data_IF_425216842679
#
_entry.id   IF_425216842679
#
_cell.length_a   1.000
_cell.length_b   1.000
_cell.length_c   1.000
_cell.angle_alpha   90.00
_cell.angle_beta   90.00
_cell.angle_gamma   90.00
#
_symmetry.space_group_name_H-M   'P 1'
#
loop_
_entity.id
_entity.type
_entity.pdbx_description
1 polymer ?
#
# COMPACT_ATOMS: atom_id res chain seq x y z
N UNK A 1 10.28 -1.83 -24.37
CA UNK A 1 8.87 -1.59 -23.72
C UNK A 1 9.09 -0.02 -23.16
N UNK A 2 8.17 0.73 -23.72
CA UNK A 2 8.46 2.22 -23.15
C UNK A 2 7.41 2.68 -21.92
N UNK A 3 7.88 3.14 -21.41
CA UNK A 3 7.09 3.33 -20.06
C UNK A 3 6.58 5.01 -20.22
N UNK A 4 5.08 5.82 -20.32
CA UNK A 4 5.08 6.54 -19.95
C UNK A 4 5.87 8.16 -19.35
N UNK A 5 6.00 8.85 -19.65
CA UNK A 5 7.11 9.42 -19.20
C UNK A 5 5.88 10.40 -18.09
N UNK A 6 6.82 10.49 -16.20
CA UNK A 6 6.18 10.80 -15.43
C UNK A 6 6.82 12.01 -14.84
N UNK A 7 6.50 12.73 -13.98
CA UNK A 7 7.01 14.37 -13.14
C UNK A 7 7.60 13.69 -12.12
N UNK A 8 7.00 12.84 -11.79
CA UNK A 8 7.51 12.74 -10.02
C UNK A 8 6.77 11.25 -10.05
N UNK A 9 8.00 10.51 -8.80
CA UNK A 9 7.55 8.99 -8.23
C UNK A 9 7.42 8.79 -7.24
N UNK A 10 6.36 8.36 -6.37
CA UNK A 10 5.87 7.68 -5.19
C UNK A 10 6.03 6.51 -4.99
N UNK A 11 6.58 5.47 -3.77
CA UNK A 11 7.02 4.62 -3.67
C UNK A 11 6.69 4.62 -1.95
N UNK A 12 6.16 3.15 -1.68
CA UNK A 12 6.31 2.70 -0.54
C UNK A 12 7.78 2.39 0.18
N UNK A 13 8.14 2.21 1.55
CA UNK A 13 9.63 2.50 2.32
C UNK A 13 9.68 1.19 1.92
N UNK A 14 9.29 0.19 1.08
CA UNK A 14 9.76 -1.38 1.25
C UNK A 14 11.27 -0.93 -0.23
N UNK A 15 11.93 -1.87 0.37
CA UNK A 15 13.60 -2.24 -0.88
C UNK A 15 13.02 -2.24 -1.94
N UNK A 16 12.25 -3.24 -2.06
CA UNK A 16 12.38 -3.68 -3.50
C UNK A 16 11.07 -2.71 -4.07
N UNK A 17 10.10 -1.83 -3.61
CA UNK A 17 9.39 -0.78 -4.05
C UNK A 17 10.28 0.28 -4.88
N UNK A 18 11.39 0.76 -3.83
CA UNK A 18 12.86 1.48 -4.28
C UNK A 18 13.45 1.38 -5.43
N UNK A 19 13.71 -0.08 -5.73
CA UNK A 19 14.44 -0.05 -6.62
C UNK A 19 13.72 -0.29 -7.67
N UNK A 20 12.19 -1.08 -8.03
CA UNK A 20 11.94 -1.12 -8.92
C UNK A 20 11.50 -0.01 -9.77
N UNK A 21 11.40 0.93 -8.67
CA UNK A 21 10.90 2.44 -9.42
C UNK A 21 12.43 3.30 -10.11
N UNK A 22 13.45 2.56 -9.21
CA UNK A 22 14.77 2.99 -9.81
C UNK A 22 14.75 2.92 -11.17
N UNK A 23 14.59 0.72 -11.53
CA UNK A 23 14.77 0.70 -13.05
C UNK A 23 14.10 1.36 -13.74
N UNK A 24 12.41 1.61 -13.45
CA UNK A 24 10.86 1.73 -14.43
C UNK A 24 11.39 3.48 -14.53
N UNK A 25 11.72 3.98 -13.86
CA UNK A 25 11.60 5.30 -14.13
C UNK A 25 12.87 6.31 -13.43
N UNK A 26 14.32 5.55 -14.07
CA UNK A 26 15.88 6.40 -13.88
C UNK A 26 16.03 7.51 -13.95
N UNK A 27 16.61 8.41 -12.81
CA UNK A 27 16.75 9.75 -13.39
C UNK A 27 15.38 10.60 -12.77
N UNK A 28 14.27 10.24 -12.55
CA UNK A 28 13.01 10.45 -11.73
C UNK A 28 13.25 11.04 -10.54
N UNK A 29 13.03 11.93 -9.72
CA UNK A 29 12.89 11.91 -8.36
C UNK A 29 12.03 10.99 -7.54
N UNK A 30 12.24 9.84 -6.34
CA UNK A 30 11.71 9.26 -5.90
C UNK A 30 11.70 9.79 -4.47
N UNK A 31 10.25 9.64 -4.22
CA UNK A 31 9.32 10.19 -2.92
C UNK A 31 8.74 8.91 -1.66
N UNK A 32 10.15 8.97 -1.41
CA UNK A 32 9.22 7.92 -0.26
C UNK A 32 8.24 7.95 0.90
N UNK A 33 6.82 7.32 0.95
CA UNK A 33 5.64 7.70 1.47
C UNK A 33 5.80 6.44 2.55
N UNK A 34 5.63 7.23 3.74
CA UNK A 34 5.94 5.51 4.82
C UNK A 34 4.12 5.29 4.72
N UNK A 35 3.11 6.14 4.49
CA UNK A 35 1.77 5.77 4.88
C UNK A 35 1.69 4.86 3.93
N UNK A 36 2.03 5.22 2.55
CA UNK A 36 1.76 3.47 1.78
C UNK A 36 2.26 1.63 1.60
N UNK A 37 2.78 1.83 3.12
CA UNK A 37 3.56 1.16 3.49
C UNK A 37 2.71 -0.57 2.92
N UNK A 38 3.10 -1.46 3.03
CA UNK A 38 1.83 -2.88 3.02
C UNK A 38 1.57 -2.97 4.33
N UNK A 39 0.50 -3.62 4.58
CA UNK A 39 0.05 -4.08 6.00
C UNK A 39 0.81 -4.71 6.99
N UNK A 40 0.82 -4.16 8.00
CA UNK A 40 1.41 -5.02 9.08
C UNK A 40 0.71 -6.38 9.72
N UNK A 41 1.17 -7.36 9.04
CA UNK A 41 0.10 -8.17 9.45
C UNK A 41 0.90 -8.65 10.88
N UNK A 42 1.37 -8.16 11.89
CA UNK A 42 2.31 -8.69 13.01
C UNK A 42 2.47 -10.34 13.23
N UNK A 43 1.91 -10.76 13.82
CA UNK A 43 2.42 -12.43 14.31
C UNK A 43 2.31 -13.12 12.69
N UNK A 44 1.53 -13.11 11.91
CA UNK A 44 1.01 -13.76 10.56
C UNK A 44 1.79 -13.46 9.31
N UNK A 45 3.27 -12.22 9.80
CA UNK A 45 4.29 -11.94 9.00
C UNK A 45 5.04 -13.15 8.45
N UNK A 46 4.95 -13.41 7.27
CA UNK A 46 6.17 -14.30 6.51
C UNK A 46 5.77 -15.83 6.72
N UNK A 47 4.68 -16.35 6.50
CA UNK A 47 3.88 -17.45 7.35
C UNK A 47 2.71 -17.80 6.64
N UNK A 48 3.01 -18.99 6.03
CA UNK A 48 1.55 -19.37 4.95
C UNK A 48 0.84 -20.38 6.20
N UNK A 49 -0.47 -20.67 5.48
CA UNK A 49 -1.50 -21.27 6.39
C UNK A 49 -1.22 -22.62 6.86
N UNK A 50 0.04 -23.18 6.63
CA UNK A 50 0.40 -24.77 7.08
C UNK A 50 1.01 -24.07 7.82
N UNK A 51 2.04 -23.28 8.63
CA UNK A 51 3.03 -22.87 9.79
C UNK A 51 1.71 -21.84 10.92
N UNK A 52 0.46 -21.78 10.08
CA UNK A 52 -0.50 -21.22 11.30
C UNK A 52 -1.26 -22.07 11.66
N UNK A 53 -1.73 -23.40 11.13
CA UNK A 53 -2.12 -24.10 11.60
C UNK A 53 -1.79 -24.41 13.43
N UNK A 54 -2.67 -24.85 14.15
CA UNK A 54 -2.62 -24.89 15.38
C UNK A 54 -2.71 -23.75 16.64
N UNK A 55 -2.44 -22.27 15.68
CA UNK A 55 -2.52 -21.15 16.08
C UNK A 55 -3.38 -20.30 16.84
N UNK A 56 -3.83 -20.40 17.85
CA UNK A 56 -5.29 -19.79 18.74
C UNK A 56 -5.35 -18.57 18.20
N UNK A 57 -4.44 -18.03 17.67
CA UNK A 57 -5.04 -16.18 17.37
C UNK A 57 -5.11 -16.66 16.04
N UNK A 58 -4.82 -17.46 15.32
CA UNK A 58 -5.00 -17.87 13.62
C UNK A 58 -6.52 -18.13 13.69
N UNK A 59 -7.07 -19.16 14.76
CA UNK A 59 -8.20 -19.39 14.22
C UNK A 59 -9.03 -18.53 14.94
N UNK A 60 -9.23 -17.76 15.68
CA UNK A 60 -9.71 -16.53 16.06
C UNK A 60 -9.89 -15.44 15.02
N UNK A 61 -8.86 -15.46 14.27
CA UNK A 61 -8.91 -14.68 13.16
C UNK A 61 -9.69 -14.96 12.02
N UNK A 62 -9.80 -16.44 11.54
CA UNK A 62 -10.45 -16.93 10.77
C UNK A 62 -11.82 -16.63 10.88
N UNK A 63 -12.43 -17.09 12.59
CA UNK A 63 -13.60 -17.43 12.97
C UNK A 63 -14.27 -15.97 12.67
N UNK A 64 -13.12 -14.90 12.99
CA UNK A 64 -13.86 -13.64 12.93
C UNK A 64 -14.10 -13.34 11.27
N UNK A 65 -13.71 -14.07 10.55
CA UNK A 65 -14.23 -13.86 9.21
C UNK A 65 -12.75 -12.55 8.35
N UNK A 66 -11.91 -12.72 9.43
CA UNK A 66 -11.11 -11.39 9.05
C UNK A 66 -11.35 -10.27 9.67
N UNK A 67 -12.25 -9.87 10.06
CA UNK A 67 -12.47 -9.12 10.88
C UNK A 67 -11.56 -8.21 12.01
N UNK A 68 -11.41 -8.80 12.73
CA UNK A 68 -10.09 -8.99 13.60
C UNK A 68 -8.73 -8.11 13.09
N UNK A 69 -8.16 -7.35 14.17
CA UNK A 69 -6.76 -6.82 13.77
C UNK A 69 -6.08 -8.34 13.96
N UNK A 70 -4.98 -8.10 12.80
CA UNK A 70 -3.45 -9.05 12.69
C UNK A 70 -3.07 -8.83 14.25
N UNK A 71 -2.63 -10.15 14.73
CA UNK A 71 -2.39 -10.34 16.48
C UNK A 71 -0.70 -9.23 16.29
N UNK A 72 -0.51 -8.40 17.13
CA UNK A 72 0.83 -7.59 16.95
C UNK A 72 0.39 -6.91 15.43
N UNK A 73 0.27 -6.53 14.96
CA UNK A 73 -0.19 -5.75 13.51
C UNK A 73 -1.52 -4.94 13.51
N UNK A 74 -1.57 -4.76 12.14
CA UNK A 74 -2.51 -3.85 11.75
C UNK A 74 -4.07 -4.28 11.59
N UNK A 75 -5.43 -3.01 11.97
CA UNK A 75 -6.55 -4.08 11.84
C UNK A 75 -6.82 -3.19 10.30
N UNK A 76 -7.57 -4.01 9.53
CA UNK A 76 -8.31 -3.31 8.01
C UNK A 76 -8.57 -2.44 7.77
N UNK A 77 -8.80 -1.81 8.91
CA UNK A 77 -9.60 -0.68 9.19
C UNK A 77 -8.47 1.03 9.03
N UNK A 78 -7.58 0.24 9.55
CA UNK A 78 -6.06 1.14 10.25
C UNK A 78 -5.43 1.05 9.11
N UNK A 79 -4.79 0.03 8.10
CA UNK A 79 -4.43 -0.07 7.20
C UNK A 79 -4.85 0.71 5.87
N UNK A 80 -6.38 0.40 5.89
CA UNK A 80 -6.70 1.04 5.01
C UNK A 80 -6.65 2.69 4.79
N UNK A 81 -7.22 3.62 6.18
CA UNK A 81 -6.97 4.99 6.74
C UNK A 81 -5.45 5.45 6.73
N UNK A 82 -4.28 4.50 7.04
CA UNK A 82 -2.79 5.06 7.20
C UNK A 82 -2.47 5.13 5.58
N UNK A 83 -3.23 3.98 4.19
CA UNK A 83 -2.60 4.14 2.97
C UNK A 83 -3.67 5.39 2.33
N UNK A 84 -4.88 6.11 2.86
CA UNK A 84 -5.53 7.06 2.53
C UNK A 84 -4.94 8.39 2.75
N UNK A 85 -4.27 8.41 3.58
CA UNK A 85 -3.76 9.39 3.89
C UNK A 85 -2.43 9.44 3.38
N UNK A 86 -1.59 8.37 3.08
CA UNK A 86 -0.65 8.75 2.16
C UNK A 86 -1.10 9.00 1.02
N UNK A 87 -1.81 8.55 0.13
CA UNK A 87 -2.86 8.73 -1.20
C UNK A 87 -2.82 10.16 -1.27
N UNK A 88 -3.41 11.01 0.13
CA UNK A 88 -3.61 12.33 0.70
C UNK A 88 -2.30 12.99 -0.12
N UNK A 89 -1.12 12.96 0.47
CA UNK A 89 -0.06 13.49 0.66
C UNK A 89 0.60 13.29 -0.58
N UNK A 90 -0.11 12.77 -1.41
CA UNK A 90 0.86 12.07 -3.03
C UNK A 90 0.19 13.62 -3.84
N UNK A 91 -1.36 13.23 -3.79
CA UNK A 91 -2.10 14.22 -4.19
C UNK A 91 -1.56 15.78 -4.09
N UNK A 92 -1.65 15.91 -2.90
CA UNK A 92 -1.54 17.19 -2.58
C UNK A 92 -0.19 17.89 -2.68
N UNK A 93 1.06 16.77 -3.00
CA UNK A 93 2.59 16.91 -3.11
C UNK A 93 2.81 17.52 -4.59
N UNK A 94 1.68 16.88 -5.50
CA UNK A 94 1.24 16.68 -6.79
C UNK A 94 0.51 17.76 -7.59
N UNK A 95 -0.20 18.74 -6.78
CA UNK A 95 -0.66 20.04 -6.77
C UNK A 95 0.32 21.31 -6.54
N UNK A 96 0.92 20.86 -5.24
CA UNK A 96 1.64 22.04 -4.93
C UNK A 96 3.43 22.08 -5.98
N UNK A 97 3.50 21.02 -6.31
CA UNK A 97 4.94 21.37 -7.48
C UNK A 97 3.81 20.93 -8.99
N UNK A 98 2.71 21.48 -9.21
CA UNK A 98 2.54 21.37 -10.86
C UNK A 98 2.18 19.97 -11.24
N UNK A 99 2.59 18.71 -10.24
CA UNK A 99 2.63 17.78 -11.52
C UNK A 99 1.52 16.96 -12.17
N UNK A 100 1.41 16.95 -13.20
CA UNK A 100 0.05 16.36 -13.92
C UNK A 100 0.15 14.96 -14.09
N UNK A 101 1.43 14.44 -13.93
CA UNK A 101 1.74 12.89 -14.18
C UNK A 101 2.62 11.97 -13.10
N UNK A 102 1.93 11.53 -12.39
CA UNK A 102 3.29 10.52 -11.49
C UNK A 102 2.55 9.21 -11.07
N UNK A 103 3.95 8.71 -11.03
CA UNK A 103 3.65 7.03 -10.65
C UNK A 103 3.89 6.63 -9.08
N UNK A 104 3.13 5.64 -8.91
CA UNK A 104 2.85 5.18 -7.57
C UNK A 104 3.73 3.78 -7.77
N UNK A 105 4.64 3.60 -6.70
CA UNK A 105 4.98 2.01 -6.92
C UNK A 105 4.57 1.39 -5.73
N UNK A 106 3.81 0.66 -5.75
CA UNK A 106 3.28 0.23 -4.31
C UNK A 106 2.35 -1.12 -4.48
N UNK A 107 1.93 -1.83 -3.26
CA UNK A 107 1.80 -2.89 -3.26
C UNK A 107 -0.14 -3.06 -3.35
N UNK A 108 -0.49 -4.75 -3.72
CA UNK A 108 -1.73 -4.82 -4.24
C UNK A 108 -2.48 -4.59 -3.09
N UNK A 109 -2.39 -4.69 -1.89
CA UNK A 109 -3.23 -4.07 -0.34
C UNK A 109 -3.64 -2.48 -0.66
N UNK A 110 -2.52 -2.14 -0.60
CA UNK A 110 -2.87 -0.28 -1.05
C UNK A 110 -2.70 0.29 -2.14
N UNK A 111 -3.11 -0.58 -3.34
CA UNK A 111 -3.50 -0.41 -4.69
C UNK A 111 -5.19 -0.20 -4.12
N UNK A 112 -5.58 -1.81 -3.81
CA UNK A 112 -7.28 -2.21 -3.90
C UNK A 112 -7.58 -0.72 -2.59
N UNK A 113 -7.09 -0.50 -1.34
CA UNK A 113 -7.44 0.03 -0.32
C UNK A 113 -7.69 1.62 -0.85
N UNK A 114 -7.20 2.25 -2.27
CA UNK A 114 -7.11 3.02 -2.66
C UNK A 114 -8.45 2.94 -3.87
N UNK A 115 -8.74 2.24 -4.60
CA UNK A 115 -9.55 1.95 -5.74
C UNK A 115 -10.82 1.77 -5.01
N UNK A 116 -11.07 1.37 -4.05
CA UNK A 116 -12.21 0.98 -3.17
C UNK A 116 -12.51 1.98 -2.75
N UNK A 117 -11.76 2.97 -2.42
CA UNK A 117 -12.53 4.62 -1.89
C UNK A 117 -12.73 5.60 -2.91
N UNK A 118 -11.56 5.27 -3.74
CA UNK A 118 -12.32 6.38 -5.13
C UNK A 118 -12.96 6.11 -6.53
N UNK A 119 -13.17 4.50 -6.55
CA UNK A 119 -13.54 4.08 -7.77
C UNK A 119 -15.19 4.17 -7.07
N UNK A 120 -15.54 3.65 -5.96
CA UNK A 120 -16.95 3.89 -5.67
C UNK A 120 -17.77 5.40 -6.01
N UNK A 121 -17.02 5.97 -6.23
CA UNK A 121 -17.45 7.67 -6.23
C UNK A 121 -17.89 7.78 -7.86
N UNK A 122 -17.35 6.76 -8.86
CA UNK A 122 -17.69 6.81 -10.13
C UNK A 122 -18.49 5.79 -10.49
N UNK A 123 -19.13 4.93 -9.46
CA UNK A 123 -19.99 3.69 -9.75
C UNK A 123 -21.39 4.62 -10.40
N UNK A 124 -21.82 4.66 -11.42
CA UNK A 124 -23.75 5.01 -11.40
C UNK A 124 -24.63 4.29 -10.97
#
# INVERSE_FOLDING_TARGET
>A
MDYPKVQAVYVSPLKRCVQTAEILFPGEPVHIIEELAECDFGEFENKNYKELEGNPHYQEWIDSNGTLPFPGGESREGFKSRNLRGFDRVVSGCIRSHVAEAALVIHGGTIMNIMEEYADIQKP
#
